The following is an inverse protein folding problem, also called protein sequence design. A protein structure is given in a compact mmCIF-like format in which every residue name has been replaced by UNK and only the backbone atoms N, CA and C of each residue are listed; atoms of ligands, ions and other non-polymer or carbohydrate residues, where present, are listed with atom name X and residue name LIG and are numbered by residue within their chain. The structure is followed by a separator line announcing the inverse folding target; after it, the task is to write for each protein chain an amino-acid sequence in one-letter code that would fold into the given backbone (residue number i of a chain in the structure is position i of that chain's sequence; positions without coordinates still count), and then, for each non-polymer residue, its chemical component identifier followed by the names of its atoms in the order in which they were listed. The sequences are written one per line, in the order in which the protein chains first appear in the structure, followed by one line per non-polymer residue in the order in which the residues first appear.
data_IF_536653799266
#
_entry.id   IF_536653799266
#
_cell.length_a   1.000
_cell.length_b   1.000
_cell.length_c   1.000
_cell.angle_alpha   90.00
_cell.angle_beta   90.00
_cell.angle_gamma   90.00
#
_symmetry.space_group_name_H-M   'P 1'
#
loop_
_entity.id
_entity.type
_entity.pdbx_description
1 polymer ?
#
# COMPACT_ATOMS: atom_id res chain seq x y z
N UNK A 1 27.86 7.34 -57.63
CA UNK A 1 27.97 8.62 -56.44
C UNK A 1 25.85 8.39 -55.54
N UNK A 2 25.37 6.73 -55.52
CA UNK A 2 24.08 6.46 -54.79
C UNK A 2 24.44 6.25 -53.24
N UNK A 3 25.55 5.33 -53.00
CA UNK A 3 25.65 4.80 -51.46
C UNK A 3 25.87 5.64 -50.80
N UNK A 4 26.35 6.52 -50.57
CA UNK A 4 26.57 7.85 -49.59
C UNK A 4 25.60 8.54 -49.17
N UNK A 5 24.38 8.74 -50.16
CA UNK A 5 23.02 9.81 -50.16
C UNK A 5 22.51 8.28 -48.98
N UNK A 6 22.21 7.20 -49.69
CA UNK A 6 21.58 5.86 -48.74
C UNK A 6 21.84 5.59 -47.45
N UNK A 7 23.55 5.94 -47.02
CA UNK A 7 24.23 5.60 -46.17
C UNK A 7 23.41 6.80 -45.09
N UNK A 8 23.18 8.21 -45.67
CA UNK A 8 22.93 9.25 -44.78
C UNK A 8 21.02 8.85 -44.81
N UNK A 9 20.51 8.80 -45.44
CA UNK A 9 19.15 8.66 -45.19
C UNK A 9 18.92 7.03 -44.17
N UNK A 10 19.64 6.23 -44.23
CA UNK A 10 19.88 5.03 -43.16
C UNK A 10 20.14 5.50 -42.10
N UNK A 11 20.96 6.74 -41.42
CA UNK A 11 21.63 6.78 -40.52
C UNK A 11 20.41 7.99 -40.05
N UNK A 12 19.95 8.70 -40.83
CA UNK A 12 19.29 9.72 -40.38
C UNK A 12 17.49 9.17 -39.71
N UNK A 13 16.99 7.69 -40.39
CA UNK A 13 16.45 6.76 -40.15
C UNK A 13 16.71 6.26 -38.86
N UNK A 14 17.82 5.79 -38.65
CA UNK A 14 18.24 4.96 -37.12
C UNK A 14 18.27 6.28 -35.95
N UNK A 15 19.09 7.36 -36.37
CA UNK A 15 18.59 8.22 -35.27
C UNK A 15 17.05 9.19 -35.03
N UNK A 16 16.07 8.78 -35.69
CA UNK A 16 15.01 9.26 -35.52
C UNK A 16 14.09 8.33 -34.89
N UNK A 17 14.15 6.97 -34.72
CA UNK A 17 13.83 6.12 -34.03
C UNK A 17 14.31 5.83 -32.53
N UNK A 18 15.48 6.78 -32.41
CA UNK A 18 15.95 6.16 -30.81
C UNK A 18 15.00 7.05 -29.90
N UNK A 19 14.33 8.06 -30.45
CA UNK A 19 13.62 9.12 -30.15
C UNK A 19 12.26 8.46 -29.38
N UNK A 20 11.87 7.81 -30.23
CA UNK A 20 10.32 6.99 -29.98
C UNK A 20 10.46 5.99 -28.77
N UNK A 21 11.29 5.95 -27.82
CA UNK A 21 11.47 5.35 -26.84
C UNK A 21 10.06 5.77 -25.82
N UNK A 22 8.79 5.11 -25.60
CA UNK A 22 7.97 5.52 -25.17
C UNK A 22 8.34 5.86 -23.30
N UNK A 23 8.72 6.95 -22.85
CA UNK A 23 8.65 7.14 -21.57
C UNK A 23 7.56 6.83 -20.98
N UNK A 24 7.81 5.68 -20.64
CA UNK A 24 6.56 5.08 -19.46
C UNK A 24 6.60 5.79 -18.10
N UNK A 25 5.84 7.25 -18.32
CA UNK A 25 5.68 7.30 -17.30
C UNK A 25 4.56 6.70 -16.75
N UNK A 26 5.06 5.68 -16.12
CA UNK A 26 3.99 4.84 -15.83
C UNK A 26 4.73 5.22 -13.92
N UNK A 27 3.62 6.10 -13.47
CA UNK A 27 3.65 6.43 -11.52
C UNK A 27 4.17 4.66 -11.21
N UNK A 28 5.05 4.97 -10.31
CA UNK A 28 5.60 3.62 -9.85
C UNK A 28 4.09 2.73 -9.31
N UNK A 29 4.72 1.85 -9.29
CA UNK A 29 3.43 0.36 -9.08
C UNK A 29 4.56 -0.60 -8.60
N UNK A 30 3.80 -1.16 -7.49
CA UNK A 30 4.68 -2.04 -6.22
C UNK A 30 3.26 -3.60 -6.42
N UNK A 31 3.90 -4.28 -7.16
CA UNK A 31 3.22 -5.75 -6.76
C UNK A 31 3.28 -6.34 -4.78
N UNK A 32 2.24 -6.85 -4.69
CA UNK A 32 2.90 -6.83 -3.18
C UNK A 32 2.04 -8.93 -2.62
N UNK A 33 2.62 -9.45 -2.74
CA UNK A 33 1.86 -10.96 -2.26
C UNK A 33 1.88 -10.58 -0.30
N UNK A 34 0.34 -10.88 0.08
CA UNK A 34 -0.07 -10.88 1.54
C UNK A 34 -1.28 -12.21 1.79
N UNK A 35 -1.03 -12.19 2.61
CA UNK A 35 -1.46 -13.78 3.07
C UNK A 35 -2.48 -13.03 3.98
N UNK A 36 -3.91 -13.27 4.12
CA UNK A 36 -4.82 -12.76 5.45
C UNK A 36 -5.63 -13.64 6.01
N UNK A 37 -5.26 -13.66 6.89
CA UNK A 37 -6.21 -14.96 7.82
C UNK A 37 -7.79 -14.32 8.76
N UNK A 38 -8.49 -15.36 8.90
CA UNK A 38 -9.72 -14.81 9.63
C UNK A 38 -9.91 -16.01 10.55
N UNK A 39 -9.97 -16.45 11.62
CA UNK A 39 -10.73 -17.37 12.29
C UNK A 39 -12.29 -17.20 12.62
N UNK A 40 -13.14 -18.41 12.16
CA UNK A 40 -14.89 -17.82 12.16
C UNK A 40 -15.18 -18.29 13.39
N UNK A 41 -16.25 -16.83 13.58
CA UNK A 41 -16.91 -17.97 14.87
C UNK A 41 -18.36 -18.82 14.39
N UNK A 42 -18.89 -18.82 15.62
CA UNK A 42 -19.99 -19.83 15.43
C UNK A 42 -21.26 -19.37 14.38
N UNK A 43 -21.23 -17.75 14.37
CA UNK A 43 -22.08 -17.29 13.37
C UNK A 43 -22.18 -16.84 12.16
N UNK A 44 -20.89 -17.08 11.84
CA UNK A 44 -19.84 -16.35 10.85
C UNK A 44 -20.33 -17.54 9.65
N UNK A 45 -20.46 -17.40 8.62
CA UNK A 45 -20.70 -18.04 7.12
C UNK A 45 -19.45 -18.32 6.79
N UNK A 46 -19.12 -18.92 5.64
CA UNK A 46 -18.42 -19.42 4.76
C UNK A 46 -17.82 -17.78 4.12
N UNK A 47 -18.65 -17.63 3.33
CA UNK A 47 -18.68 -16.36 2.78
C UNK A 47 -18.50 -15.03 3.72
N UNK A 48 -18.33 -15.04 4.95
CA UNK A 48 -17.88 -13.74 6.43
C UNK A 48 -16.31 -13.69 6.31
N UNK A 49 -16.04 -15.48 6.12
CA UNK A 49 -14.73 -15.69 6.87
C UNK A 49 -13.68 -15.27 5.63
N UNK A 50 -14.29 -16.03 4.08
CA UNK A 50 -13.29 -15.30 3.13
C UNK A 50 -13.61 -13.48 2.65
N UNK A 51 -14.51 -12.85 3.26
CA UNK A 51 -14.56 -11.60 2.90
C UNK A 51 -13.54 -11.18 4.40
N UNK A 52 -13.51 -11.28 5.39
CA UNK A 52 -12.48 -10.89 6.09
C UNK A 52 -11.41 -10.98 6.08
N UNK A 53 -10.84 -12.10 5.68
CA UNK A 53 -9.77 -12.94 5.23
C UNK A 53 -9.11 -12.27 4.30
N UNK A 54 -10.01 -11.72 3.35
CA UNK A 54 -9.63 -10.94 2.15
C UNK A 54 -9.38 -9.88 2.46
N UNK A 55 -10.02 -8.95 3.76
CA UNK A 55 -10.09 -7.76 4.11
C UNK A 55 -8.20 -7.45 4.79
N UNK A 56 -8.12 -8.14 5.84
CA UNK A 56 -7.13 -8.83 6.38
C UNK A 56 -5.72 -8.78 5.40
N UNK A 57 -5.80 -9.43 4.49
CA UNK A 57 -5.35 -10.13 3.47
C UNK A 57 -4.49 -8.03 2.52
N UNK A 58 -5.58 -8.00 2.46
CA UNK A 58 -5.49 -6.24 1.53
C UNK A 58 -4.42 -4.98 2.85
N UNK A 59 -4.81 -5.29 3.87
CA UNK A 59 -4.60 -4.98 5.13
C UNK A 59 -2.80 -5.03 4.99
N UNK A 60 -2.25 -6.09 4.87
CA UNK A 60 -1.29 -7.01 4.69
C UNK A 60 -0.14 -6.30 3.45
N UNK A 61 -1.23 -5.79 2.15
CA UNK A 61 -0.44 -5.58 1.57
C UNK A 61 -0.30 -4.24 1.40
N UNK A 62 -0.53 -3.52 1.90
CA UNK A 62 -0.65 -2.03 2.58
C UNK A 62 0.20 -1.94 3.09
N UNK A 63 0.22 -2.59 4.38
CA UNK A 63 1.73 -2.15 5.10
C UNK A 63 2.86 -2.13 4.97
N UNK A 64 2.47 -3.44 3.47
CA UNK A 64 3.89 -3.75 3.21
C UNK A 64 4.36 -2.67 2.45
N UNK A 65 3.32 -2.65 1.54
CA UNK A 65 3.58 -1.21 0.79
C UNK A 65 4.08 -0.01 1.12
N UNK A 66 3.29 -0.12 2.25
CA UNK A 66 4.22 1.27 3.28
C UNK A 66 5.43 1.30 3.54
N UNK A 67 5.68 -0.12 4.52
CA UNK A 67 6.89 -0.42 5.04
C UNK A 67 7.88 -0.31 3.85
N UNK A 68 7.45 -0.52 2.30
CA UNK A 68 8.20 -0.46 1.11
C UNK A 68 8.79 1.03 0.83
N UNK A 69 8.00 1.87 1.01
CA UNK A 69 8.15 3.45 0.35
C UNK A 69 9.36 3.52 2.66
N UNK A 70 9.08 2.73 3.22
CA UNK A 70 9.93 3.35 4.43
C UNK A 70 11.62 2.83 4.46
N UNK A 71 11.80 2.00 3.72
CA UNK A 71 12.78 2.03 2.93
C UNK A 71 13.36 2.39 2.46
N UNK A 72 12.69 3.16 1.63
CA UNK A 72 12.94 4.65 0.56
C UNK A 72 13.28 5.61 1.00
N UNK A 73 12.65 5.76 1.33
CA UNK A 73 12.24 6.88 2.13
C UNK A 73 12.21 7.09 3.72
N UNK A 74 12.16 8.69 4.71
CA UNK A 74 12.32 8.67 6.00
C UNK A 74 11.30 8.30 6.69
N UNK A 75 10.54 7.83 6.24
CA UNK A 75 8.79 7.28 6.26
C UNK A 75 8.94 5.81 7.32
N UNK A 76 9.05 6.37 8.97
CA UNK A 76 9.54 4.99 10.03
C UNK A 76 8.22 4.58 10.38
N UNK A 77 7.94 3.60 10.42
CA UNK A 77 7.22 2.15 11.19
C UNK A 77 5.75 2.70 10.87
N UNK A 78 4.92 2.02 9.83
CA UNK A 78 3.70 2.12 8.53
C UNK A 78 2.84 0.71 9.41
N UNK A 79 2.07 1.19 10.77
CA UNK A 79 1.37 0.36 11.11
C UNK A 79 -0.13 0.56 10.36
N UNK A 80 -1.24 -0.17 10.07
CA UNK A 80 -2.21 0.49 9.55
C UNK A 80 -3.65 0.74 10.64
N UNK A 81 -4.38 1.79 10.85
CA UNK A 81 -5.74 1.25 11.51
C UNK A 81 -6.79 1.25 10.53
N UNK A 82 -7.86 0.53 10.70
CA UNK A 82 -9.15 -0.09 9.62
C UNK A 82 -9.29 1.57 8.66
N UNK A 83 -9.38 2.83 9.67
CA UNK A 83 -9.43 3.71 8.32
C UNK A 83 -8.80 4.42 7.65
N UNK A 84 -7.47 4.37 7.96
CA UNK A 84 -6.00 4.62 7.39
C UNK A 84 -6.43 3.39 5.90
N UNK A 85 -6.57 1.83 6.65
CA UNK A 85 -6.53 1.06 5.34
C UNK A 85 -7.58 1.32 4.23
N UNK A 86 -8.80 1.92 4.98
CA UNK A 86 -9.87 2.27 3.98
C UNK A 86 -9.71 3.48 3.47
N UNK A 87 -9.18 4.37 3.71
CA UNK A 87 -8.46 5.86 3.02
C UNK A 87 -7.58 5.38 1.98
N UNK A 88 -6.80 4.11 2.25
CA UNK A 88 -5.59 3.44 0.93
C UNK A 88 -6.06 3.02 -0.02
N UNK A 89 -7.17 2.33 0.50
CA UNK A 89 -7.50 1.50 -0.55
C UNK A 89 -7.37 1.87 -2.30
N UNK A 90 -8.00 3.14 -2.29
CA UNK A 90 -7.73 3.88 -3.44
C UNK A 90 -6.68 3.70 -4.32
N UNK A 91 -5.65 3.76 -3.42
CA UNK A 91 -4.42 3.35 -3.96
C UNK A 91 -3.85 1.93 -4.60
N UNK A 92 -5.15 0.96 -4.40
CA UNK A 92 -5.33 -0.35 -4.72
C UNK A 92 -5.76 -0.48 -6.31
N UNK A 93 -4.33 -0.98 -7.20
CA UNK A 93 -5.11 -1.00 -8.63
C UNK A 93 -5.62 -1.94 -8.76
N UNK A 94 -5.49 -3.29 -8.41
CA UNK A 94 -5.49 -4.65 -8.40
C UNK A 94 -5.14 -5.43 -7.16
N UNK A 95 -6.41 -6.54 -6.85
CA UNK A 95 -6.35 -7.45 -6.30
C UNK A 95 -6.62 -9.09 -7.09
N UNK A 96 -5.97 -9.50 -7.19
CA UNK A 96 -6.04 -10.98 -7.97
C UNK A 96 -5.78 -11.88 -6.46
N UNK A 97 -6.58 -13.10 -6.14
CA UNK A 97 -6.76 -13.85 -5.11
C UNK A 97 -5.78 -15.42 -5.35
N UNK A 98 -4.90 -15.75 -5.42
CA UNK A 98 -3.83 -16.32 -5.56
C UNK A 98 -4.38 -18.06 -4.72
N UNK A 99 -4.53 -17.66 -3.52
CA UNK A 99 -4.95 -18.85 -2.85
C UNK A 99 -6.20 -18.87 -1.85
N UNK A 100 -6.74 -19.78 -1.46
CA UNK A 100 -7.81 -19.93 -0.43
C UNK A 100 -7.66 -21.36 0.27
N UNK A 101 -7.67 -21.35 1.77
CA UNK A 101 -6.88 -22.35 2.39
C UNK A 101 -8.03 -22.83 3.30
N UNK A 102 -8.80 -23.61 3.39
CA UNK A 102 -9.63 -23.81 5.09
C UNK A 102 -8.82 -24.98 5.76
N UNK A 103 -8.85 -24.49 7.24
CA UNK A 103 -8.20 -25.22 8.20
C UNK A 103 -8.91 -25.09 9.76
N UNK A 104 -8.75 -26.41 10.41
CA UNK A 104 -9.39 -26.37 11.72
C UNK A 104 -8.06 -25.25 12.53
N UNK A 105 -8.95 -24.17 13.74
CA UNK A 105 -7.82 -23.41 14.44
C UNK A 105 -8.45 -23.97 15.71
N UNK A 106 -8.28 -25.05 16.38
CA UNK A 106 -8.88 -25.26 17.34
C UNK A 106 -10.53 -26.14 17.17
N UNK A 107 -11.33 -25.70 17.94
CA UNK A 107 -12.39 -25.87 17.29
C UNK A 107 -13.49 -25.51 15.98
N UNK A 108 -12.74 -23.98 16.08
CA UNK A 108 -12.81 -23.11 14.76
C UNK A 108 -12.60 -23.17 13.49
N UNK A 109 -13.27 -22.87 12.42
CA UNK A 109 -12.96 -23.27 10.73
C UNK A 109 -12.02 -21.68 10.76
N UNK A 110 -10.75 -21.88 10.36
CA UNK A 110 -10.08 -20.57 9.60
C UNK A 110 -9.87 -20.71 8.00
N UNK A 111 -9.86 -19.56 7.95
CA UNK A 111 -9.33 -19.45 6.16
C UNK A 111 -8.69 -18.30 6.36
N UNK A 112 -7.31 -18.56 5.33
CA UNK A 112 -6.19 -18.17 4.79
C UNK A 112 -6.36 -17.92 3.32
N UNK A 113 -6.60 -16.65 3.36
CA UNK A 113 -6.48 -16.10 1.75
C UNK A 113 -5.15 -15.36 1.01
N UNK A 114 -4.44 -15.86 0.37
CA UNK A 114 -2.94 -15.34 -0.14
C UNK A 114 -3.74 -14.68 -1.64
N UNK A 115 -3.08 -13.10 -1.28
CA UNK A 115 -3.58 -12.34 -2.70
C UNK A 115 -2.42 -11.70 -3.39
N UNK A 116 -2.37 -11.42 -4.63
CA UNK A 116 -1.10 -10.52 -5.07
C UNK A 116 -2.13 -9.18 -5.26
N UNK A 117 -1.11 -8.36 -4.69
CA UNK A 117 -1.93 -6.44 -4.94
C UNK A 117 -1.04 -5.79 -5.76
N UNK A 118 -1.73 -4.91 -6.84
CA UNK A 118 -0.82 -3.97 -7.26
C UNK A 118 -1.04 -2.40 -6.40
N UNK A 119 -0.34 -1.90 -6.21
CA UNK A 119 -0.51 -1.10 -5.31
C UNK A 119 0.26 0.39 -6.49
N UNK A 120 -0.35 1.87 -6.64
CA UNK A 120 0.51 2.92 -6.69
C UNK A 120 1.02 3.30 -5.40
N UNK A 121 1.97 3.04 -5.82
CA UNK A 121 3.50 4.24 -4.99
C UNK A 121 3.49 5.39 -4.52
N UNK A 122 2.76 6.45 -5.91
CA UNK A 122 3.04 7.84 -5.56
C UNK A 122 1.60 8.30 -4.65
N UNK A 123 1.33 7.58 -5.28
CA UNK A 123 -0.12 7.52 -4.32
C UNK A 123 -0.69 7.34 -3.10
N UNK A 124 0.11 5.85 -2.45
CA UNK A 124 0.35 5.71 -1.55
C UNK A 124 1.14 6.27 -0.70
N UNK A 125 2.44 6.89 -1.15
CA UNK A 125 3.38 8.13 -0.36
C UNK A 125 3.01 9.45 -0.11
N UNK A 126 2.18 9.59 -0.68
CA UNK A 126 1.47 11.31 -0.77
C UNK A 126 0.24 11.07 0.45
N UNK A 127 -0.67 9.95 0.38
CA UNK A 127 -1.28 9.35 1.24
C UNK A 127 -0.92 9.62 2.77
N UNK A 128 0.17 8.76 2.65
CA UNK A 128 0.60 8.10 4.05
C UNK A 128 1.63 9.47 4.25
N UNK A 129 2.21 10.49 4.09
CA UNK A 129 2.71 11.52 4.04
C UNK A 129 1.44 12.80 5.45
N UNK A 130 0.53 12.43 4.55
CA UNK A 130 -0.91 13.39 4.75
C UNK A 130 -1.20 12.85 5.98
N UNK A 131 -1.50 11.61 6.34
CA UNK A 131 -1.97 10.78 7.48
C UNK A 131 -1.14 10.88 8.56
N UNK A 132 0.42 11.44 8.32
CA UNK A 132 1.05 11.51 9.49
C UNK A 132 1.36 13.36 10.03
N UNK A 133 1.50 13.70 9.17
CA UNK A 133 1.17 15.44 10.05
C UNK A 133 -0.07 15.50 10.70
N UNK A 134 -0.96 14.84 9.88
CA UNK A 134 -2.64 14.59 11.19
C UNK A 134 -2.14 14.21 12.37
N UNK A 135 -1.27 13.41 12.52
CA UNK A 135 -1.03 12.60 13.89
C UNK A 135 -0.22 13.43 14.36
N UNK A 136 0.59 13.79 14.35
CA UNK A 136 2.01 14.80 15.08
C UNK A 136 1.34 16.07 15.50
N UNK A 137 0.32 16.48 14.79
CA UNK A 137 -0.69 17.66 15.65
C UNK A 137 -1.29 17.16 16.47
N UNK A 138 -1.98 16.42 16.56
CA UNK A 138 -2.63 15.71 17.61
C UNK A 138 -2.05 15.03 18.64
N UNK A 139 -0.71 14.76 18.38
CA UNK A 139 0.27 14.46 19.20
C UNK A 139 0.74 15.62 20.26
N UNK A 140 0.94 16.76 19.75
CA UNK A 140 1.58 17.87 20.28
C UNK A 140 0.52 18.54 20.95
N UNK A 141 -1.49 18.40 20.63
CA UNK A 141 -2.33 18.88 21.25
C UNK A 141 -1.96 18.17 22.52
N UNK A 142 -2.39 16.78 22.55
CA UNK A 142 -2.65 16.05 23.73
C UNK A 142 -1.28 16.40 24.68
N UNK A 143 -0.09 16.88 24.21
CA UNK A 143 0.74 16.76 25.16
C UNK A 143 0.39 18.70 25.60
N UNK A 144 0.12 19.27 25.08
CA UNK A 144 -0.01 21.20 25.49
C UNK A 144 -1.29 20.63 26.87
N UNK A 145 -2.29 19.99 26.38
CA UNK A 145 -3.63 19.98 27.55
C UNK A 145 -3.18 19.10 28.60
N UNK A 146 -1.81 18.29 28.62
CA UNK A 146 -1.11 17.19 29.79
C UNK A 146 -0.48 18.28 30.43
N UNK A 147 0.08 19.01 29.93
CA UNK A 147 0.99 20.32 29.82
C UNK A 147 0.77 21.70 31.33
N UNK A 148 -1.00 21.73 30.85
CA UNK A 148 -1.91 22.98 31.01
C UNK A 148 -2.34 22.12 32.31
N UNK A 149 -2.90 20.68 32.42
CA UNK A 149 -3.64 20.36 33.59
C UNK A 149 -2.48 19.78 34.51
N UNK A 150 -1.25 19.92 34.68
CA UNK A 150 0.04 19.75 35.49
C UNK A 150 -0.13 20.94 36.16
N UNK A 151 0.03 21.61 35.52
CA UNK A 151 0.26 23.34 35.98
C UNK A 151 -1.17 23.44 36.91
N UNK A 152 -2.42 23.36 36.42
CA UNK A 152 -3.39 23.37 37.06
C UNK A 152 -3.37 22.45 38.77
N UNK A 153 -2.71 21.78 38.40
CA UNK A 153 -2.30 20.55 39.96
C UNK A 153 -1.44 21.21 40.55
N UNK A 154 -0.20 21.74 40.08
CA UNK A 154 0.50 22.76 40.84
C UNK A 154 -0.02 24.49 41.61
N UNK A 155 -0.78 24.65 41.87
CA UNK A 155 -1.41 26.04 41.73
C UNK A 155 -2.59 25.61 42.44
N UNK A 156 -2.76 24.47 43.06
CA UNK A 156 -4.28 23.98 44.12
C UNK A 156 -3.43 23.55 45.36
#
# INVERSE_FOLDING_TARGET
MNNTLIKINVIAIFSIILILSPSSLLGDTKVVIAEGKYVMGDLDSKTDGKRLALMDAKRLALEKAGTYLESMSEVKNYELTKDEVNSLAAGVLSVEVLKEKWKMSGENLMVTVTIKATINTDWLKDRIEALRANREDVGEFKNIQAQLKALQEELA
#
